data_IF_559734123790
#
_entry.id   IF_559734123790
#
_cell.length_a   1.000
_cell.length_b   1.000
_cell.length_c   1.000
_cell.angle_alpha   90.00
_cell.angle_beta   90.00
_cell.angle_gamma   90.00
#
_symmetry.space_group_name_H-M   'P 1'
#
loop_
_entity.id
_entity.type
_entity.pdbx_description
1 polymer ?
#
# COMPACT_ATOMS: atom_id res chain seq x y z
N UNK A 1 16.46 22.03 80.81
CA UNK A 1 16.72 20.56 80.42
C UNK A 1 16.11 20.05 79.22
N UNK A 2 17.39 20.33 78.39
CA UNK A 2 18.29 18.98 77.94
C UNK A 2 17.45 17.64 77.18
N UNK A 3 17.67 17.78 76.08
CA UNK A 3 19.05 17.37 75.69
C UNK A 3 19.11 17.86 73.90
N UNK A 4 20.73 18.44 73.37
CA UNK A 4 21.26 17.91 72.52
C UNK A 4 21.53 16.21 72.20
N UNK A 5 21.39 15.66 71.23
CA UNK A 5 22.44 14.13 70.85
C UNK A 5 21.42 13.78 69.66
N UNK A 6 21.44 12.96 68.24
CA UNK A 6 22.42 12.98 67.37
C UNK A 6 22.00 13.09 66.20
N UNK A 7 22.74 14.09 65.16
CA UNK A 7 22.80 13.65 63.95
C UNK A 7 23.66 12.92 63.41
N UNK A 8 23.10 11.22 62.59
CA UNK A 8 24.16 10.90 61.87
C UNK A 8 23.15 9.61 61.74
N UNK A 9 22.93 9.72 60.25
CA UNK A 9 22.78 8.11 59.80
C UNK A 9 22.53 8.20 58.26
N UNK A 10 23.22 8.48 57.52
CA UNK A 10 23.21 8.51 55.96
C UNK A 10 23.58 6.98 55.30
N UNK A 11 22.62 6.25 54.15
CA UNK A 11 22.93 5.15 53.52
C UNK A 11 22.24 3.69 53.88
N UNK A 12 21.43 3.49 53.25
CA UNK A 12 20.95 2.03 53.44
C UNK A 12 19.26 1.90 53.03
N UNK A 13 19.34 2.34 51.39
CA UNK A 13 17.96 1.66 50.69
C UNK A 13 18.63 0.02 50.55
N UNK A 14 17.58 -0.41 51.03
CA UNK A 14 18.04 -1.48 51.00
C UNK A 14 17.24 -2.47 49.68
N UNK A 15 18.10 -2.53 48.71
CA UNK A 15 17.79 -3.04 47.59
C UNK A 15 17.27 -4.50 47.43
N UNK A 16 16.12 -4.57 47.68
CA UNK A 16 15.45 -6.17 47.50
C UNK A 16 15.81 -6.54 46.12
N UNK A 17 16.75 -7.20 45.91
CA UNK A 17 17.55 -7.95 45.07
C UNK A 17 16.69 -9.58 45.12
N UNK A 18 16.13 -9.12 43.75
CA UNK A 18 15.55 -10.69 43.86
C UNK A 18 16.30 -11.83 43.98
N UNK A 19 16.48 -12.23 45.02
CA UNK A 19 17.35 -13.33 45.08
C UNK A 19 16.47 -14.64 44.71
N UNK A 20 17.39 -14.59 43.20
CA UNK A 20 17.20 -15.69 41.93
C UNK A 20 18.03 -17.07 42.68
N UNK A 21 17.92 -17.58 43.71
CA UNK A 21 18.39 -18.63 44.28
C UNK A 21 18.52 -19.63 43.19
N UNK A 22 19.65 -19.54 42.63
CA UNK A 22 20.43 -20.56 41.92
C UNK A 22 20.39 -21.97 42.19
N UNK A 23 18.84 -22.93 42.49
CA UNK A 23 18.98 -23.72 42.85
C UNK A 23 19.91 -25.12 42.01
N UNK A 24 21.14 -24.89 42.59
CA UNK A 24 22.45 -25.56 41.28
C UNK A 24 21.90 -27.18 41.77
N UNK A 25 20.99 -27.62 40.62
CA UNK A 25 20.30 -28.89 40.48
C UNK A 25 21.44 -30.45 40.65
N UNK A 26 22.19 -30.90 41.79
CA UNK A 26 22.83 -31.84 41.72
C UNK A 26 22.74 -33.09 41.53
N UNK A 27 21.74 -32.75 39.95
CA UNK A 27 21.89 -34.14 39.32
C UNK A 27 22.88 -34.51 38.14
N UNK A 28 23.72 -35.85 38.58
CA UNK A 28 24.55 -35.98 37.20
C UNK A 28 24.92 -34.94 36.07
N UNK A 29 25.84 -34.52 36.98
CA UNK A 29 27.30 -33.65 36.28
C UNK A 29 28.03 -34.40 35.29
N UNK A 30 28.34 -33.78 34.19
CA UNK A 30 29.42 -34.88 33.84
C UNK A 30 30.24 -33.78 34.30
N UNK A 31 31.88 -34.27 34.59
CA UNK A 31 32.50 -33.37 35.18
C UNK A 31 33.61 -32.97 34.21
N UNK A 32 33.32 -33.45 33.16
CA UNK A 32 33.96 -32.99 31.19
C UNK A 32 33.22 -31.88 30.84
N UNK A 33 32.03 -31.13 31.23
CA UNK A 33 31.14 -30.45 30.86
C UNK A 33 31.63 -29.11 31.29
N UNK A 34 31.79 -28.07 30.98
CA UNK A 34 32.03 -26.69 32.08
C UNK A 34 30.63 -26.01 32.54
N UNK A 35 30.75 -25.01 33.01
CA UNK A 35 29.80 -24.37 34.24
C UNK A 35 29.40 -23.85 32.94
N UNK A 36 28.03 -23.63 32.56
CA UNK A 36 26.77 -22.96 32.18
C UNK A 36 26.74 -24.36 30.40
N UNK A 37 27.46 -25.19 30.25
CA UNK A 37 27.76 -25.49 28.71
C UNK A 37 26.70 -26.70 29.30
N UNK A 38 26.22 -27.43 30.12
CA UNK A 38 25.13 -28.02 30.51
C UNK A 38 23.89 -27.21 30.25
N UNK A 39 23.34 -25.97 30.54
CA UNK A 39 22.39 -25.44 30.59
C UNK A 39 22.10 -24.74 29.61
N UNK A 40 23.16 -24.43 28.49
CA UNK A 40 23.05 -23.86 27.47
C UNK A 40 22.50 -25.63 26.36
N UNK A 41 23.39 -26.84 26.78
CA UNK A 41 22.66 -27.80 25.97
C UNK A 41 21.25 -28.22 26.29
N UNK A 42 21.64 -28.15 27.40
CA UNK A 42 19.58 -28.05 27.84
C UNK A 42 18.55 -27.44 27.45
N UNK A 43 19.11 -26.03 26.98
CA UNK A 43 18.00 -25.20 26.49
C UNK A 43 17.66 -25.41 25.07
N UNK A 44 18.47 -25.78 23.87
CA UNK A 44 18.82 -25.65 22.89
C UNK A 44 18.31 -27.46 22.87
N UNK A 45 18.39 -28.28 23.19
CA UNK A 45 17.86 -29.92 23.31
C UNK A 45 16.68 -30.22 24.32
N UNK A 46 16.44 -29.22 24.93
CA UNK A 46 14.98 -29.17 25.34
C UNK A 46 13.70 -29.69 24.45
N UNK A 47 12.77 -30.39 24.26
CA UNK A 47 11.63 -30.39 23.40
C UNK A 47 10.91 -29.45 23.21
N UNK A 48 11.05 -28.56 24.21
CA UNK A 48 10.22 -27.48 23.83
C UNK A 48 10.69 -25.97 23.05
N UNK A 49 12.34 -26.20 22.63
CA UNK A 49 12.93 -25.57 21.89
C UNK A 49 13.22 -26.12 20.54
N UNK A 50 13.48 -27.59 20.77
CA UNK A 50 13.68 -28.06 19.33
C UNK A 50 12.48 -28.42 18.70
N UNK A 51 11.13 -27.49 19.01
CA UNK A 51 9.69 -27.93 18.62
C UNK A 51 10.22 -27.14 16.94
N UNK A 52 9.69 -27.95 16.04
CA UNK A 52 9.91 -27.59 14.34
C UNK A 52 8.71 -26.33 14.06
N UNK A 53 9.28 -24.97 14.02
CA UNK A 53 8.41 -24.43 13.93
C UNK A 53 7.73 -24.45 12.74
N UNK A 54 6.02 -24.77 13.33
CA UNK A 54 4.87 -25.48 12.49
C UNK A 54 5.01 -24.61 10.81
N UNK A 55 4.63 -25.49 9.87
CA UNK A 55 4.63 -24.44 8.63
C UNK A 55 3.28 -24.22 8.37
N UNK A 56 3.36 -23.02 7.76
CA UNK A 56 2.02 -21.88 7.83
C UNK A 56 0.84 -23.44 6.69
N UNK A 57 1.20 -24.70 6.54
CA UNK A 57 0.16 -25.75 6.18
C UNK A 57 -0.19 -26.31 7.28
N UNK A 58 0.87 -26.18 8.04
CA UNK A 58 0.07 -27.27 9.13
C UNK A 58 -0.60 -26.43 10.85
N UNK A 59 -0.43 -25.36 10.74
CA UNK A 59 -1.66 -23.94 11.10
C UNK A 59 -2.25 -24.42 10.88
N UNK A 60 -3.11 -25.16 12.12
CA UNK A 60 -4.93 -25.64 11.84
C UNK A 60 -5.35 -24.04 10.64
N UNK A 61 -6.71 -24.25 10.05
CA UNK A 61 -7.44 -23.18 9.13
C UNK A 61 -8.07 -23.01 10.61
N UNK A 62 -7.98 -22.39 11.42
CA UNK A 62 -9.09 -21.76 12.07
C UNK A 62 -9.45 -20.65 11.72
N UNK A 63 -10.91 -20.81 11.70
CA UNK A 63 -12.09 -20.04 11.10
C UNK A 63 -11.80 -18.38 10.95
N UNK A 64 -11.06 -17.83 12.09
CA UNK A 64 -10.52 -16.72 12.33
C UNK A 64 -9.33 -16.36 11.58
N UNK A 65 -8.49 -17.48 10.74
CA UNK A 65 -7.71 -16.69 10.32
C UNK A 65 -8.05 -17.20 8.39
N UNK A 66 -9.42 -17.50 7.80
CA UNK A 66 -9.81 -17.80 7.01
C UNK A 66 -10.45 -16.30 6.89
N UNK A 67 -11.30 -15.82 8.01
CA UNK A 67 -11.89 -15.04 7.75
C UNK A 67 -10.95 -13.34 8.03
N UNK A 68 -9.61 -13.64 8.66
CA UNK A 68 -9.08 -12.60 8.34
C UNK A 68 -8.30 -12.69 6.94
N UNK A 69 -7.77 -13.10 6.38
CA UNK A 69 -7.68 -13.46 4.76
C UNK A 69 -8.40 -12.95 3.79
N UNK A 70 -9.92 -13.15 4.55
CA UNK A 70 -11.21 -12.47 3.40
C UNK A 70 -10.67 -10.83 3.46
N UNK A 71 -10.74 -10.32 4.75
CA UNK A 71 -11.09 -9.10 5.18
C UNK A 71 -10.18 -8.53 4.97
N UNK A 72 -9.11 -9.02 4.49
CA UNK A 72 -7.54 -8.45 4.22
C UNK A 72 -7.15 -8.22 2.24
N UNK A 73 -8.04 -9.52 2.04
CA UNK A 73 -8.40 -9.71 0.25
C UNK A 73 -9.25 -8.52 -0.03
N UNK A 74 -10.23 -8.21 0.46
CA UNK A 74 -11.02 -7.33 0.16
C UNK A 74 -10.71 -5.80 0.59
N UNK A 75 -9.81 -5.44 1.41
CA UNK A 75 -9.44 -4.23 1.28
C UNK A 75 -8.09 -3.73 0.23
N UNK A 76 -7.25 -5.49 0.20
CA UNK A 76 -6.32 -4.99 -0.94
C UNK A 76 -6.73 -5.04 -2.01
N UNK A 77 -8.30 -5.44 -2.90
CA UNK A 77 -8.89 -5.33 -3.91
C UNK A 77 -9.10 -4.24 -4.03
N UNK A 78 -9.75 -3.40 -2.57
CA UNK A 78 -10.45 -1.88 -2.67
C UNK A 78 -9.04 -0.92 -2.93
N UNK A 79 -8.09 -1.35 -2.47
CA UNK A 79 -7.01 -0.48 -2.97
C UNK A 79 -6.23 -0.73 -4.07
N UNK A 80 -6.45 -2.07 -4.39
CA UNK A 80 -6.11 -1.78 -5.86
C UNK A 80 -6.83 -1.28 -7.16
N UNK A 81 -8.55 -1.39 -6.59
CA UNK A 81 -9.08 -0.66 -7.90
C UNK A 81 -8.96 1.13 -7.93
N UNK A 82 -8.77 1.73 -6.23
CA UNK A 82 -8.42 2.86 -6.20
C UNK A 82 -7.20 3.36 -6.96
N UNK A 83 -5.97 2.52 -6.83
CA UNK A 83 -4.69 2.50 -7.63
C UNK A 83 -5.30 2.95 -8.93
N UNK A 84 -5.92 1.97 -9.40
CA UNK A 84 -6.07 1.77 -10.54
C UNK A 84 -6.77 3.19 -11.54
N UNK A 85 -7.43 3.73 -10.46
CA UNK A 85 -8.12 4.77 -10.95
C UNK A 85 -7.33 6.11 -11.11
N UNK A 86 -6.35 6.06 -9.67
CA UNK A 86 -5.50 7.19 -9.86
C UNK A 86 -4.39 6.80 -11.25
N UNK A 87 -3.97 5.53 -11.34
CA UNK A 87 -2.94 5.65 -12.44
C UNK A 87 -3.54 5.90 -13.99
N UNK A 88 -5.16 6.61 -13.96
CA UNK A 88 -5.48 6.71 -15.00
C UNK A 88 -5.25 8.08 -14.89
N UNK A 89 -5.34 8.62 -14.38
CA UNK A 89 -5.14 10.46 -14.09
C UNK A 89 -3.67 10.76 -14.82
N UNK A 90 -2.94 9.68 -14.54
CA UNK A 90 -1.57 9.97 -14.83
C UNK A 90 -0.96 9.34 -16.16
N UNK A 91 -1.95 9.11 -17.02
CA UNK A 91 -2.21 8.83 -18.62
C UNK A 91 -2.88 9.90 -19.42
N UNK A 92 -1.62 10.22 -20.65
CA UNK A 92 -1.83 10.84 -21.57
C UNK A 92 -2.03 9.74 -23.13
N UNK A 93 -3.39 10.40 -24.17
CA UNK A 93 -3.72 9.52 -25.19
C UNK A 93 -3.01 10.30 -26.13
N UNK A 94 -2.61 11.43 -25.65
CA UNK A 94 -2.02 12.04 -27.03
C UNK A 94 -0.61 11.78 -27.17
N UNK A 95 0.44 11.69 -26.45
CA UNK A 95 1.43 10.85 -26.30
C UNK A 95 1.81 9.61 -25.76
N UNK A 96 0.69 8.68 -25.53
CA UNK A 96 0.85 7.39 -24.99
C UNK A 96 1.76 7.12 -24.21
N UNK A 97 1.68 7.85 -23.17
CA UNK A 97 2.80 7.92 -22.37
C UNK A 97 1.88 7.86 -20.99
N UNK A 98 2.54 6.82 -20.09
CA UNK A 98 1.99 7.13 -18.53
C UNK A 98 3.20 7.53 -17.79
N UNK A 99 2.38 7.86 -16.57
CA UNK A 99 3.58 7.97 -15.52
C UNK A 99 3.53 7.44 -14.38
N UNK A 100 4.46 7.69 -13.35
CA UNK A 100 4.53 6.68 -11.94
C UNK A 100 4.46 8.08 -10.95
N UNK A 101 5.02 9.33 -11.16
CA UNK A 101 4.64 10.38 -10.33
C UNK A 101 4.16 11.41 -10.86
N UNK A 102 3.52 12.25 -9.99
CA UNK A 102 2.58 13.67 -10.15
C UNK A 102 3.55 14.59 -11.21
N UNK A 103 4.89 15.02 -10.62
CA UNK A 103 5.88 16.11 -10.91
C UNK A 103 6.04 15.70 -12.15
N UNK A 104 6.57 14.08 -12.98
CA UNK A 104 6.78 13.66 -14.23
C UNK A 104 5.73 14.25 -15.10
N UNK A 105 4.11 13.70 -14.70
CA UNK A 105 3.07 14.16 -15.45
C UNK A 105 3.44 15.69 -15.70
N UNK A 106 3.16 16.56 -14.19
CA UNK A 106 3.15 17.94 -14.85
C UNK A 106 4.33 18.75 -15.58
N UNK A 107 5.32 17.98 -15.44
CA UNK A 107 6.77 18.12 -16.31
C UNK A 107 6.72 18.23 -17.70
N UNK A 108 5.36 16.76 -17.92
CA UNK A 108 6.08 16.64 -19.01
C UNK A 108 4.36 17.35 -19.41
N UNK A 109 3.48 17.78 -19.10
CA UNK A 109 2.47 18.42 -19.71
C UNK A 109 2.95 20.26 -19.75
N UNK A 110 3.81 20.36 -19.25
CA UNK A 110 4.46 21.70 -19.74
C UNK A 110 5.68 21.80 -20.68
N UNK A 111 5.96 20.56 -21.15
CA UNK A 111 6.66 20.07 -22.34
C UNK A 111 6.66 20.93 -23.57
N UNK A 112 7.36 21.46 -24.56
CA UNK A 112 7.43 22.10 -25.78
C UNK A 112 6.75 21.02 -26.11
N UNK A 113 7.27 19.39 -26.96
CA UNK A 113 6.28 18.31 -27.73
C UNK A 113 4.93 18.47 -27.03
N UNK A 114 4.89 18.23 -25.55
CA UNK A 114 3.11 17.91 -25.57
C UNK A 114 2.60 18.98 -26.05
N UNK A 115 2.98 19.96 -25.60
CA UNK A 115 2.06 21.39 -26.27
C UNK A 115 2.08 21.27 -27.70
N UNK A 116 3.10 21.22 -28.38
CA UNK A 116 3.37 21.21 -30.41
C UNK A 116 2.23 20.03 -30.68
N UNK A 117 1.96 19.03 -29.75
CA UNK A 117 1.33 18.13 -30.32
C UNK A 117 -0.52 18.25 -30.23
N UNK A 118 -0.40 18.50 -28.96
CA UNK A 118 -1.65 19.36 -28.46
C UNK A 118 -2.39 20.28 -29.09
N UNK A 119 -1.39 21.34 -29.68
CA UNK A 119 -1.89 22.09 -30.29
C UNK A 119 -2.26 21.87 -31.80
N UNK A 120 -1.28 21.03 -32.51
CA UNK A 120 -1.83 20.00 -33.65
C UNK A 120 -3.50 19.57 -33.71
N UNK A 121 -3.15 18.54 -32.79
CA UNK A 121 -4.67 18.39 -32.86
C UNK A 121 -5.54 18.92 -32.39
N UNK A 122 -5.97 19.98 -31.94
CA UNK A 122 -6.52 21.01 -31.59
C UNK A 122 -6.97 21.75 -33.28
N UNK A 123 -6.39 22.22 -33.49
CA UNK A 123 -5.83 22.80 -35.15
C UNK A 123 -6.88 21.82 -35.96
N UNK A 124 -6.39 20.36 -36.06
CA UNK A 124 -7.08 19.62 -37.31
C UNK A 124 -8.27 19.20 -36.93
N UNK A 125 -8.58 18.93 -35.64
CA UNK A 125 -10.05 18.98 -35.15
C UNK A 125 -11.23 19.80 -35.37
N UNK A 126 -10.16 21.03 -35.50
CA UNK A 126 -11.47 22.76 -35.98
C UNK A 126 -11.43 22.89 -36.76
N UNK A 127 -10.44 22.26 -37.82
CA UNK A 127 -10.77 22.17 -39.59
C UNK A 127 -11.58 21.16 -39.86
N UNK A 128 -11.74 20.31 -39.29
CA UNK A 128 -12.38 19.05 -39.55
C UNK A 128 -13.67 19.33 -39.40
N UNK A 129 -14.09 20.27 -38.18
CA UNK A 129 -15.42 20.42 -37.71
C UNK A 129 -16.12 21.58 -38.50
N UNK A 130 -15.70 22.09 -38.41
CA UNK A 130 -15.99 23.26 -39.42
C UNK A 130 -16.38 22.75 -40.97
N UNK A 131 -15.59 22.12 -41.92
CA UNK A 131 -15.33 21.28 -42.90
C UNK A 131 -16.81 20.51 -42.98
N UNK A 132 -16.80 19.33 -41.82
CA UNK A 132 -18.45 18.47 -41.53
C UNK A 132 -19.17 19.38 -41.34
N UNK A 133 -19.54 20.63 -40.24
CA UNK A 133 -20.27 20.89 -40.29
C UNK A 133 -20.85 21.92 -41.59
N UNK A 134 -20.23 22.24 -42.11
CA UNK A 134 -20.24 22.96 -43.79
C UNK A 134 -21.18 22.41 -45.02
N UNK A 135 -20.80 21.36 -44.73
CA UNK A 135 -21.27 19.91 -45.63
C UNK A 135 -22.75 19.50 -44.86
N UNK A 136 -23.09 19.33 -43.61
CA UNK A 136 -24.28 18.59 -43.00
C UNK A 136 -25.34 20.13 -43.09
N UNK A 137 -24.83 21.44 -43.16
CA UNK A 137 -26.03 22.48 -43.43
C UNK A 137 -25.94 22.45 -44.90
N UNK A 138 -25.03 22.60 -45.58
CA UNK A 138 -25.62 22.13 -47.24
C UNK A 138 -26.46 21.02 -47.49
N UNK A 139 -26.55 20.13 -46.66
CA UNK A 139 -27.15 19.24 -47.09
C UNK A 139 -28.75 19.14 -46.60
N UNK A 140 -28.36 19.55 -45.12
CA UNK A 140 -30.09 20.56 -44.32
C UNK A 140 -30.65 21.01 -45.61
N UNK A 141 -30.41 21.97 -45.72
CA UNK A 141 -30.50 23.12 -47.04
C UNK A 141 -31.55 22.37 -48.58
N UNK A 142 -30.45 21.44 -48.17
CA UNK A 142 -31.44 20.85 -50.02
C UNK A 142 -32.26 19.82 -49.23
N UNK A 143 -32.55 19.04 -48.39
CA UNK A 143 -33.40 18.38 -47.72
C UNK A 143 -34.71 19.01 -47.32
N UNK A 144 -34.41 20.45 -46.76
CA UNK A 144 -35.30 21.19 -46.70
C UNK A 144 -36.31 21.99 -48.11
N UNK A 145 -35.75 21.83 -48.92
CA UNK A 145 -35.77 22.26 -50.21
C UNK A 145 -36.46 21.13 -50.87
N UNK A 146 -36.06 19.90 -50.93
CA UNK A 146 -36.90 19.04 -51.14
C UNK A 146 -38.18 18.74 -50.39
N UNK A 147 -38.24 18.85 -49.14
CA UNK A 147 -39.86 18.82 -48.15
C UNK A 147 -40.36 19.72 -48.78
N UNK A 148 -39.86 21.09 -48.56
CA UNK A 148 -40.50 22.35 -49.30
C UNK A 148 -41.60 22.04 -50.74
N UNK A 149 -40.60 21.44 -51.82
CA UNK A 149 -41.11 21.01 -52.94
C UNK A 149 -42.17 19.94 -52.65
N UNK A 150 -42.20 19.14 -51.98
CA UNK A 150 -43.15 18.29 -52.16
C UNK A 150 -44.33 18.36 -51.24
N UNK A 151 -44.32 19.74 -50.33
CA UNK A 151 -45.59 19.61 -49.49
C UNK A 151 -46.32 20.80 -50.74
N UNK A 152 -45.33 21.34 -51.12
CA UNK A 152 -46.49 22.03 -52.60
C UNK A 152 -46.88 21.35 -53.79
N UNK A 153 -46.78 20.07 -53.63
CA UNK A 153 -46.82 19.51 -54.74
C UNK A 153 -48.16 18.69 -54.20
N UNK A 154 -48.35 18.57 -53.24
CA UNK A 154 -49.25 17.38 -52.50
C UNK A 154 -50.75 18.20 -52.10
N UNK A 155 -50.76 18.97 -52.71
CA UNK A 155 -52.47 20.17 -52.91
C UNK A 155 -52.88 19.72 -53.94
#
# INVERSE_FOLDING_TARGET
>A
MADMHVCLNLVGRQSTRFQQELLIKAGTRDPKLGLGKQEQDDFYTAEENVQRKKLDVEQETTEELAKKREVEAEREQKIQTEVKEIRKVFYRELCNKQYKLAMEFETHLSSYDHNHKKRFKEMKEQQSSQTRDERQKKEQLREEKEMAKFSQHSI
#
